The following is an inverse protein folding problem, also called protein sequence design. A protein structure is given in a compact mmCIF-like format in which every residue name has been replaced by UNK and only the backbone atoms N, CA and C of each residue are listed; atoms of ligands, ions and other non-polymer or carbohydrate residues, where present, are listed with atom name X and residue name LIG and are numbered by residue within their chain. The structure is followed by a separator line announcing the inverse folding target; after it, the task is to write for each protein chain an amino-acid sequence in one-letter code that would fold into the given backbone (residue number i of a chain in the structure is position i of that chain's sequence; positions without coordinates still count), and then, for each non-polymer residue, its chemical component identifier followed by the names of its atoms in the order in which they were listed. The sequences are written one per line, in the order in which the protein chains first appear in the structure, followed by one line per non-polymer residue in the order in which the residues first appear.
data_IF_487542295515
#
_entry.id   IF_487542295515
#
_cell.length_a   1.000
_cell.length_b   1.000
_cell.length_c   1.000
_cell.angle_alpha   90.00
_cell.angle_beta   90.00
_cell.angle_gamma   90.00
#
_symmetry.space_group_name_H-M   'P 1'
#
loop_
_entity.id
_entity.type
_entity.pdbx_description
1 polymer ?
#
# COMPACT_ATOMS: atom_id res chain seq x y z
N UNK A 1 -7.49 9.29 -25.77
CA UNK A 1 -7.08 8.49 -24.61
C UNK A 1 -6.27 9.39 -23.38
N UNK A 2 -7.00 9.16 -22.26
CA UNK A 2 -6.85 10.50 -21.15
C UNK A 2 -5.65 10.01 -20.58
N UNK A 3 -4.52 10.46 -20.22
CA UNK A 3 -3.22 9.95 -19.84
C UNK A 3 -3.73 10.68 -18.47
N UNK A 4 -3.79 10.03 -17.49
CA UNK A 4 -4.29 10.18 -15.99
C UNK A 4 -2.73 10.50 -15.80
N UNK A 5 -1.98 11.80 -15.36
CA UNK A 5 -1.12 11.67 -14.47
C UNK A 5 -1.54 11.35 -12.79
N UNK A 6 -0.89 10.54 -12.64
CA UNK A 6 -1.42 9.93 -11.02
C UNK A 6 0.37 9.86 -10.57
N UNK A 7 0.36 10.94 -9.44
CA UNK A 7 1.19 10.55 -8.43
C UNK A 7 0.90 9.62 -7.45
N UNK A 8 2.27 8.96 -7.18
CA UNK A 8 2.61 7.77 -6.24
C UNK A 8 2.75 8.22 -5.18
N UNK A 9 2.77 8.39 -3.91
CA UNK A 9 3.60 8.34 -2.57
C UNK A 9 3.25 7.46 -1.78
N UNK A 10 4.47 6.66 -1.02
CA UNK A 10 4.19 6.21 -0.23
C UNK A 10 4.50 6.43 1.40
N UNK A 11 3.92 6.53 2.43
CA UNK A 11 4.45 5.97 4.06
C UNK A 11 4.18 4.76 4.85
N UNK A 12 4.88 4.48 5.94
CA UNK A 12 4.74 3.59 6.58
C UNK A 12 4.48 4.05 7.84
N UNK A 13 3.28 3.36 8.39
CA UNK A 13 2.95 3.60 9.38
C UNK A 13 3.77 3.65 10.92
N UNK A 14 4.62 2.91 10.65
CA UNK A 14 6.35 2.55 11.96
C UNK A 14 7.12 3.66 11.71
N UNK A 15 7.42 3.88 10.52
CA UNK A 15 8.43 4.92 10.57
C UNK A 15 8.21 6.18 10.07
N UNK A 16 6.81 6.34 9.57
CA UNK A 16 6.81 7.87 8.77
C UNK A 16 6.15 8.62 10.45
N UNK A 17 6.35 10.01 10.29
CA UNK A 17 5.98 10.82 11.38
C UNK A 17 5.02 12.04 10.93
N UNK A 18 4.51 12.41 11.87
CA UNK A 18 3.50 13.67 11.46
C UNK A 18 4.07 14.98 10.67
N UNK A 19 5.64 15.16 10.29
CA UNK A 19 6.23 16.71 9.60
C UNK A 19 6.35 15.79 8.14
N UNK A 20 6.53 14.30 8.15
CA UNK A 20 6.96 13.47 6.85
C UNK A 20 5.33 13.25 6.09
N UNK A 21 4.40 13.24 6.85
CA UNK A 21 2.97 13.09 6.27
C UNK A 21 2.65 14.63 5.78
N UNK A 22 2.81 15.46 6.43
CA UNK A 22 2.90 17.29 5.73
C UNK A 22 3.60 17.24 4.87
N UNK A 23 4.85 16.96 4.86
CA UNK A 23 5.54 17.22 3.41
C UNK A 23 5.08 16.53 2.40
N UNK A 24 4.76 15.50 2.62
CA UNK A 24 4.07 14.88 1.78
C UNK A 24 2.79 15.48 0.69
N UNK A 25 1.54 15.97 1.71
CA UNK A 25 0.66 16.44 1.77
C UNK A 25 1.29 17.95 0.84
N UNK A 26 1.79 18.70 1.97
CA UNK A 26 2.05 19.90 0.70
C UNK A 26 2.57 20.10 -0.40
N UNK A 27 3.28 18.72 -1.17
CA UNK A 27 3.90 18.40 -2.28
C UNK A 27 3.15 17.92 -2.94
N UNK A 28 2.00 17.60 -2.49
CA UNK A 28 0.49 16.94 -2.97
C UNK A 28 -0.09 18.17 -3.59
N UNK A 29 -0.50 19.16 -2.87
CA UNK A 29 -0.91 20.33 -2.96
C UNK A 29 -0.05 20.80 -4.40
N UNK A 30 0.65 21.18 -4.48
CA UNK A 30 1.78 21.55 -4.82
C UNK A 30 1.46 21.22 -6.71
N UNK A 31 1.49 19.78 -6.80
CA UNK A 31 1.16 19.07 -8.13
C UNK A 31 0.38 19.50 -8.49
N UNK A 32 -1.14 19.23 -7.86
CA UNK A 32 -2.08 19.79 -8.33
C UNK A 32 -2.36 20.98 -8.50
N UNK A 33 -1.64 22.35 -7.44
CA UNK A 33 -2.07 23.21 -8.29
C UNK A 33 -1.25 23.63 -9.47
N UNK A 34 -0.17 23.42 -9.95
CA UNK A 34 0.59 23.35 -11.12
C UNK A 34 1.08 23.04 -12.23
N UNK A 35 0.18 21.29 -12.00
CA UNK A 35 0.26 20.73 -13.01
C UNK A 35 -0.80 19.51 -13.19
N UNK A 36 -2.00 20.09 -12.67
CA UNK A 36 -3.28 19.22 -12.20
C UNK A 36 -3.16 17.90 -12.12
N UNK A 37 -2.41 17.51 -11.52
CA UNK A 37 -2.12 16.25 -11.17
C UNK A 37 -2.70 15.31 -10.06
N UNK A 38 -3.22 14.91 -10.20
CA UNK A 38 -3.85 13.82 -8.67
C UNK A 38 -2.51 13.36 -8.04
N UNK A 39 -2.04 13.33 -6.58
CA UNK A 39 -1.59 12.19 -5.81
C UNK A 39 -2.33 11.63 -5.24
N UNK A 40 -2.46 9.83 -5.11
CA UNK A 40 -2.49 9.04 -4.42
C UNK A 40 -1.24 8.68 -2.90
N UNK A 41 -2.06 8.50 -1.77
CA UNK A 41 -1.04 8.48 -1.14
C UNK A 41 -1.18 7.15 -0.05
N UNK A 42 -0.22 6.00 -0.47
CA UNK A 42 -0.44 5.13 0.58
C UNK A 42 -0.04 4.75 1.53
N UNK A 43 -0.68 4.14 2.78
CA UNK A 43 -0.07 4.56 3.98
C UNK A 43 -0.34 2.47 4.34
N UNK A 44 0.91 2.20 4.53
CA UNK A 44 1.09 0.86 4.82
C UNK A 44 1.11 1.04 6.06
N UNK A 45 0.23 -0.14 6.88
CA UNK A 45 0.29 -0.25 8.53
C UNK A 45 -0.26 0.83 8.95
N UNK A 46 -1.31 1.50 8.73
CA UNK A 46 -2.36 2.70 8.95
C UNK A 46 -2.59 2.43 10.21
N UNK A 47 -3.25 1.47 11.01
CA UNK A 47 -3.23 0.93 11.88
C UNK A 47 -1.68 1.72 13.36
N UNK A 48 -0.89 1.85 13.09
CA UNK A 48 0.16 2.15 14.00
C UNK A 48 0.03 4.04 13.78
N UNK A 49 -0.64 4.68 13.02
CA UNK A 49 -0.74 5.90 12.88
C UNK A 49 -1.83 6.37 14.50
N UNK A 50 -1.15 7.38 15.63
CA UNK A 50 -1.81 7.47 16.06
C UNK A 50 -3.23 8.47 15.74
N UNK A 51 -4.05 8.21 16.60
CA UNK A 51 -5.50 9.26 16.07
C UNK A 51 -5.17 10.57 15.69
N UNK A 52 -3.95 11.31 16.10
CA UNK A 52 -3.63 13.04 15.85
C UNK A 52 -3.55 12.76 14.32
N UNK A 53 -2.44 11.83 13.90
CA UNK A 53 -1.81 11.39 12.69
C UNK A 53 -2.76 11.30 11.37
N UNK A 54 -3.70 10.43 11.60
CA UNK A 54 -4.84 10.11 10.94
C UNK A 54 -5.47 11.02 10.60
N UNK A 55 -6.51 12.24 11.89
CA UNK A 55 -6.95 13.02 11.60
C UNK A 55 -6.23 14.03 10.79
N UNK A 56 -4.94 13.87 11.07
CA UNK A 56 -4.80 15.06 9.84
C UNK A 56 -4.87 14.90 8.27
N UNK A 57 -5.10 13.86 8.27
CA UNK A 57 -5.06 13.39 6.87
C UNK A 57 -6.63 14.01 6.12
N UNK A 58 -7.56 14.10 6.94
CA UNK A 58 -9.24 14.34 6.79
C UNK A 58 -9.39 15.62 5.75
N UNK A 59 -8.97 16.65 6.39
CA UNK A 59 -8.92 17.82 5.76
C UNK A 59 -8.46 17.78 4.32
N UNK A 60 -7.29 16.56 3.83
CA UNK A 60 -7.30 17.06 2.67
C UNK A 60 -7.63 15.88 1.80
N UNK A 61 -8.03 14.74 2.51
CA UNK A 61 -8.73 13.67 1.57
C UNK A 61 -10.64 13.91 1.25
N UNK A 62 -10.78 15.45 2.23
CA UNK A 62 -11.85 16.14 1.74
C UNK A 62 -12.22 17.07 0.72
N UNK A 63 -10.92 17.79 0.79
CA UNK A 63 -10.36 18.41 -0.55
C UNK A 63 -10.17 18.33 -2.02
N UNK A 64 -10.18 16.68 -1.54
CA UNK A 64 -9.38 16.04 -2.88
C UNK A 64 -7.73 16.64 -2.71
N UNK A 65 -7.17 16.95 -2.16
CA UNK A 65 -5.80 17.12 -2.50
C UNK A 65 -4.94 15.80 -2.56
N UNK A 66 -5.46 14.89 -1.84
CA UNK A 66 -4.70 13.27 -1.88
C UNK A 66 -5.93 12.35 -2.14
N UNK A 67 -5.95 11.29 -3.15
CA UNK A 67 -6.45 10.07 -2.66
C UNK A 67 -5.60 9.46 -1.85
N UNK A 68 -6.52 8.65 -1.08
CA UNK A 68 -6.05 7.28 0.20
C UNK A 68 -5.83 6.38 -0.14
N UNK A 69 -4.99 5.07 0.06
CA UNK A 69 -5.16 4.16 0.10
C UNK A 69 -4.48 3.81 1.46
N UNK A 70 -5.16 3.03 2.31
CA UNK A 70 -4.19 2.25 3.35
C UNK A 70 -4.84 0.91 3.52
N UNK A 71 -3.42 0.84 3.79
CA UNK A 71 -2.96 -1.02 4.23
C UNK A 71 -3.34 -1.39 5.81
N UNK A 72 -3.93 -2.34 6.16
CA UNK A 72 -3.75 -2.60 7.65
C UNK A 72 -4.05 -4.31 7.43
N UNK A 73 -3.24 -4.60 8.66
CA UNK A 73 -3.22 -6.56 8.92
C UNK A 73 -4.23 -6.17 9.87
N UNK A 74 -5.01 -5.68 10.52
CA UNK A 74 -5.87 -5.27 11.77
C UNK A 74 -7.40 -5.16 11.06
N UNK A 75 -8.44 -5.27 11.54
CA UNK A 75 -9.58 -4.94 11.62
C UNK A 75 -9.55 -3.29 11.51
N UNK A 76 -10.21 -2.73 10.48
CA UNK A 76 -10.08 -0.87 10.34
C UNK A 76 -10.80 -0.58 11.39
N UNK A 77 -12.13 -0.94 11.58
CA UNK A 77 -13.04 -0.67 12.19
C UNK A 77 -12.70 -0.44 13.51
N UNK A 78 -11.71 -0.86 14.39
CA UNK A 78 -11.09 -0.51 15.55
C UNK A 78 -9.86 -0.13 15.57
N UNK A 79 -8.87 -0.05 14.57
CA UNK A 79 -7.67 0.83 14.79
C UNK A 79 -7.36 1.65 13.69
N UNK A 80 -8.90 2.42 12.80
CA UNK A 80 -8.38 3.57 11.63
C UNK A 80 -9.66 4.37 12.31
N UNK A 81 -9.68 5.54 12.85
CA UNK A 81 -10.72 6.23 12.74
C UNK A 81 -11.81 6.28 12.61
N UNK A 82 -12.95 6.69 13.06
CA UNK A 82 -14.41 6.02 11.95
C UNK A 82 -14.16 7.34 11.37
N UNK A 83 -14.32 8.64 10.93
CA UNK A 83 -14.08 9.73 9.91
C UNK A 83 -13.43 8.97 8.61
N UNK A 84 -12.06 8.16 8.46
CA UNK A 84 -11.63 8.15 7.90
C UNK A 84 -13.10 6.57 7.04
N UNK A 85 -13.17 6.07 7.93
CA UNK A 85 -13.45 4.68 7.90
C UNK A 85 -15.09 5.13 6.60
N UNK A 86 -15.18 6.07 7.55
CA UNK A 86 -16.42 6.33 7.08
C UNK A 86 -16.31 6.66 5.45
N UNK A 87 -15.22 7.62 4.94
CA UNK A 87 -14.95 7.78 3.95
C UNK A 87 -14.13 6.98 2.41
N UNK A 88 -14.24 6.10 3.51
CA UNK A 88 -13.32 5.02 2.61
C UNK A 88 -14.35 3.41 1.93
N UNK A 89 -13.89 2.93 1.15
CA UNK A 89 -14.06 1.23 0.55
C UNK A 89 -13.23 0.43 1.15
N UNK A 90 -13.62 -0.29 1.71
CA UNK A 90 -12.85 -1.32 2.74
C UNK A 90 -12.91 -3.00 1.82
N UNK A 91 -11.77 -3.31 1.65
CA UNK A 91 -11.77 -4.22 0.73
C UNK A 91 -10.73 -5.31 1.51
N UNK A 92 -11.46 -6.61 2.15
CA UNK A 92 -10.39 -7.69 2.78
C UNK A 92 -9.80 -8.64 1.60
N UNK A 93 -8.82 -8.71 2.11
CA UNK A 93 -8.24 -9.39 1.55
C UNK A 93 -8.06 -10.90 1.84
N UNK A 94 -8.28 -12.50 1.20
CA UNK A 94 -8.16 -13.44 1.42
C UNK A 94 -6.63 -13.92 1.73
N UNK A 95 -6.49 -14.73 2.67
CA UNK A 95 -4.61 -14.94 2.55
C UNK A 95 -4.82 -16.12 0.72
N UNK A 96 -4.07 -15.91 0.33
CA UNK A 96 -3.44 -16.74 -0.94
C UNK A 96 -3.49 -18.55 -0.68
N UNK A 97 -4.19 -19.04 -1.50
CA UNK A 97 -4.21 -20.69 -1.24
C UNK A 97 -2.58 -21.12 -1.62
N UNK A 98 -2.59 -22.44 -1.17
CA UNK A 98 -0.92 -22.94 -1.27
C UNK A 98 -1.14 -23.29 -3.07
N UNK A 99 -2.46 -23.65 -3.34
CA UNK A 99 -1.79 -24.33 -5.23
C UNK A 99 -1.97 -23.06 -6.33
N UNK A 100 -1.86 -21.72 -5.09
CA UNK A 100 -1.81 -20.20 -5.74
C UNK A 100 -0.26 -19.97 -5.32
N UNK A 101 0.43 -20.28 -4.34
CA UNK A 101 2.04 -20.05 -3.93
C UNK A 101 2.82 -20.68 -4.75
N UNK A 102 2.28 -22.08 -5.17
CA UNK A 102 3.27 -23.00 -6.09
C UNK A 102 3.92 -22.49 -7.04
N UNK A 103 2.83 -22.12 -8.18
CA UNK A 103 2.99 -20.94 -9.14
C UNK A 103 4.36 -19.85 -9.17
N UNK A 104 4.14 -18.92 -7.86
CA UNK A 104 5.05 -18.47 -7.90
C UNK A 104 5.78 -18.68 -7.02
N UNK A 105 6.53 -19.42 -5.94
CA UNK A 105 7.35 -20.26 -5.70
C UNK A 105 8.35 -20.85 -7.13
N UNK A 106 7.64 -21.37 -7.98
CA UNK A 106 8.38 -21.81 -9.32
C UNK A 106 8.91 -20.71 -9.99
N UNK A 107 8.00 -20.03 -10.40
CA UNK A 107 8.21 -18.47 -10.76
C UNK A 107 9.48 -17.92 -10.09
N UNK A 108 9.70 -17.65 -8.85
CA UNK A 108 11.07 -17.16 -8.22
C UNK A 108 12.39 -18.35 -8.92
N UNK A 109 11.95 -19.65 -8.87
CA UNK A 109 13.12 -20.16 -9.12
C UNK A 109 13.47 -20.53 -10.03
N UNK A 110 12.79 -19.82 -11.21
CA UNK A 110 13.40 -19.62 -12.86
C UNK A 110 13.65 -18.81 -13.26
N UNK A 111 13.22 -17.53 -12.29
CA UNK A 111 13.20 -16.26 -12.98
C UNK A 111 15.45 -15.74 -12.70
N UNK A 112 15.51 -15.65 -14.16
CA UNK A 112 16.94 -15.43 -13.75
C UNK A 112 17.33 -13.98 -13.29
N UNK A 113 16.31 -12.94 -13.07
CA UNK A 113 16.75 -11.27 -12.91
C UNK A 113 16.45 -11.43 -11.49
N UNK A 114 15.01 -11.47 -11.38
CA UNK A 114 14.97 -11.15 -9.74
C UNK A 114 14.64 -12.16 -8.98
N UNK A 115 14.88 -13.60 -9.48
CA UNK A 115 14.54 -14.67 -8.49
C UNK A 115 15.89 -15.59 -8.13
N UNK A 116 15.77 -16.75 -8.61
CA UNK A 116 16.60 -17.75 -8.20
C UNK A 116 17.24 -18.62 -9.51
N UNK A 117 16.71 -18.27 -10.60
CA UNK A 117 16.73 -19.01 -12.08
C UNK A 117 18.54 -19.00 -12.27
N UNK A 118 19.55 -18.71 -11.57
CA UNK A 118 20.93 -18.56 -11.91
C UNK A 118 21.88 -19.57 -10.54
N UNK A 119 20.64 -19.71 -9.94
CA UNK A 119 21.14 -20.90 -8.93
C UNK A 119 20.87 -22.29 -9.76
N UNK A 120 21.84 -23.58 -9.57
CA UNK A 120 20.81 -24.84 -9.89
C UNK A 120 20.49 -25.16 -8.44
N UNK A 121 18.68 -25.22 -8.54
CA UNK A 121 17.94 -25.33 -7.28
C UNK A 121 17.12 -26.46 -8.04
N UNK A 122 17.28 -27.83 -7.77
CA UNK A 122 16.47 -28.66 -8.04
C UNK A 122 15.47 -28.83 -6.83
N UNK A 123 14.22 -28.51 -6.93
CA UNK A 123 13.32 -28.51 -6.08
C UNK A 123 11.85 -29.30 -6.30
N UNK A 124 11.91 -30.51 -5.19
CA UNK A 124 11.14 -31.30 -5.23
C UNK A 124 9.50 -30.28 -4.77
N UNK A 125 8.39 -31.06 -5.75
CA UNK A 125 7.03 -30.82 -5.78
C UNK A 125 6.71 -30.83 -4.18
N UNK A 126 6.91 -31.70 -3.61
CA UNK A 126 6.33 -32.15 -2.22
C UNK A 126 7.52 -31.09 -1.38
N UNK A 127 8.18 -30.51 -1.61
CA UNK A 127 9.17 -29.05 -0.83
C UNK A 127 8.16 -27.82 -1.29
N UNK A 128 7.80 -27.64 -2.50
CA UNK A 128 7.10 -26.82 -2.65
C UNK A 128 5.86 -26.80 -1.71
N UNK A 129 5.27 -27.56 -2.06
CA UNK A 129 3.86 -27.71 -1.07
C UNK A 129 4.13 -27.56 0.25
N UNK A 130 5.04 -27.73 0.60
CA UNK A 130 5.56 -27.68 1.95
C UNK A 130 5.62 -26.32 2.57
N UNK A 131 6.26 -25.32 1.89
CA UNK A 131 7.04 -23.90 1.80
C UNK A 131 5.57 -23.25 1.64
N UNK A 132 4.63 -23.74 0.28
CA UNK A 132 3.20 -23.05 0.46
C UNK A 132 2.57 -22.95 1.36
#
# INVERSE_FOLDING_TARGET
MVQTHIRFESLNGVESNVAEIRTKIEAARTYQTLRDQTTVLFIDEIHRFNKAQQDSLLPHLERGTVRFIGATTHNPYFYVNSPLVSRSQIFQLEPVATDDLIPLLERALNDQERGFGKMKIDAHSKALRHLA
#
